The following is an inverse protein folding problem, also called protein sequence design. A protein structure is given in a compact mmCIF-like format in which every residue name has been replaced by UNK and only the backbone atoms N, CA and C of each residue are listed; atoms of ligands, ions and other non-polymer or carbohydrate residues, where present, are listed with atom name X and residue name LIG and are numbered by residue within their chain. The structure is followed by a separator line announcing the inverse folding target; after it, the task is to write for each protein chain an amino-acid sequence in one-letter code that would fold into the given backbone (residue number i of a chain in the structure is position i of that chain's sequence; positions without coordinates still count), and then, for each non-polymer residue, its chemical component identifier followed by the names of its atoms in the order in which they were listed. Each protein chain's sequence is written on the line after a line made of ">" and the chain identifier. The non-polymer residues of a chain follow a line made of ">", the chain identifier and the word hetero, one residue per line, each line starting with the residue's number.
data_IF_169110223103
#
_entry.id   IF_169110223103
#
_cell.length_a   1.000
_cell.length_b   1.000
_cell.length_c   1.000
_cell.angle_alpha   90.00
_cell.angle_beta   90.00
_cell.angle_gamma   90.00
#
_symmetry.space_group_name_H-M   'P 1'
#
loop_
_entity.id
_entity.type
_entity.pdbx_description
1 polymer ?
#
# COMPACT_ATOMS: atom_id res chain seq x y z
N UNK A 1 11.99 -9.61 10.27
CA UNK A 1 11.07 -9.05 10.93
C UNK A 1 11.01 -7.91 10.07
N UNK A 2 9.09 -7.59 9.69
CA UNK A 2 8.94 -6.57 9.55
C UNK A 2 9.07 -5.06 10.27
N UNK A 3 8.74 -4.26 9.46
CA UNK A 3 8.87 -2.70 10.38
C UNK A 3 8.01 -2.68 11.75
N UNK A 4 8.56 -2.31 12.51
CA UNK A 4 8.04 -2.02 14.17
C UNK A 4 6.30 -1.07 14.21
N UNK A 5 6.71 -0.39 13.27
CA UNK A 5 5.17 -0.04 12.72
C UNK A 5 4.37 -0.28 12.33
N UNK A 6 4.59 -1.48 11.26
CA UNK A 6 3.43 -2.58 10.66
C UNK A 6 3.22 -3.35 11.19
N UNK A 7 3.86 -3.93 12.13
CA UNK A 7 3.90 -4.57 13.53
C UNK A 7 2.73 -4.46 14.23
N UNK A 8 2.89 -3.14 14.92
CA UNK A 8 1.89 -2.41 15.75
C UNK A 8 0.61 -2.39 15.51
N UNK A 9 0.46 -2.16 14.06
CA UNK A 9 -1.34 -1.31 13.31
C UNK A 9 -1.66 -3.00 13.11
N UNK A 10 -1.19 -3.80 12.82
CA UNK A 10 -1.50 -5.14 12.66
C UNK A 10 -1.90 -5.92 13.92
N UNK A 11 -1.17 -5.56 15.11
CA UNK A 11 -1.66 -6.00 16.78
C UNK A 11 -2.93 -4.80 17.22
N UNK A 12 -2.94 -3.68 16.89
CA UNK A 12 -4.34 -2.69 17.11
C UNK A 12 -5.59 -3.05 16.69
N UNK A 13 -5.18 -4.03 15.63
CA UNK A 13 -6.22 -4.11 14.66
C UNK A 13 -6.92 -5.36 14.99
N UNK A 14 -6.18 -6.45 15.82
CA UNK A 14 -6.59 -7.39 16.52
C UNK A 14 -6.82 -8.38 14.73
N UNK A 15 -6.32 -8.53 13.77
CA UNK A 15 -6.18 -9.13 12.52
C UNK A 15 -5.51 -10.62 12.60
N UNK A 16 -5.42 -11.67 11.43
CA UNK A 16 -4.66 -12.52 11.72
C UNK A 16 -3.52 -12.30 9.66
N UNK A 17 -2.57 -12.70 10.33
CA UNK A 17 -1.51 -12.08 9.02
C UNK A 17 -0.75 -13.40 9.13
N UNK A 18 0.30 -13.34 8.08
CA UNK A 18 1.69 -14.29 8.09
C UNK A 18 2.66 -13.01 7.68
N UNK A 19 3.46 -13.11 8.43
CA UNK A 19 4.77 -12.68 7.21
C UNK A 19 5.58 -13.35 6.23
N UNK A 20 5.96 -12.63 5.71
CA UNK A 20 6.82 -13.44 4.63
C UNK A 20 8.02 -12.42 4.40
N UNK A 21 9.47 -13.47 4.76
CA UNK A 21 10.58 -13.01 4.38
C UNK A 21 11.26 -13.47 3.68
N UNK A 22 12.14 -13.06 3.02
CA UNK A 22 13.10 -13.62 1.77
C UNK A 22 14.44 -12.96 1.93
N UNK A 23 15.65 -13.69 1.41
CA UNK A 23 16.73 -13.38 1.50
C UNK A 23 17.05 -12.06 1.01
N UNK A 24 16.47 -12.13 -0.58
CA UNK A 24 16.53 -10.79 -1.64
C UNK A 24 15.77 -9.58 -2.07
N UNK A 25 16.11 -8.55 -1.61
CA UNK A 25 15.33 -7.49 -2.01
C UNK A 25 13.99 -7.68 -3.17
N UNK A 26 13.14 -7.37 -3.15
CA UNK A 26 12.17 -7.18 -4.78
C UNK A 26 12.50 -6.52 -5.56
N UNK A 27 12.73 -6.66 -6.83
CA UNK A 27 13.06 -5.88 -7.86
C UNK A 27 11.94 -5.12 -8.34
N UNK A 28 10.29 -5.65 -8.27
CA UNK A 28 9.68 -5.22 -8.85
C UNK A 28 8.26 -5.85 -8.15
N UNK A 29 6.94 -5.22 -8.55
CA UNK A 29 5.66 -5.75 -8.08
C UNK A 29 5.52 -7.52 -8.31
N UNK A 30 5.99 -7.59 -9.84
CA UNK A 30 5.95 -8.68 -10.15
C UNK A 30 7.01 -9.87 -9.91
N UNK A 31 8.07 -8.82 -9.52
CA UNK A 31 8.92 -10.28 -8.57
C UNK A 31 8.68 -11.03 -7.16
N UNK A 32 8.22 -9.47 -6.78
CA UNK A 32 7.46 -9.62 -5.36
C UNK A 32 6.25 -10.95 -5.43
N UNK A 33 5.39 -10.68 -6.51
CA UNK A 33 4.23 -11.62 -6.65
C UNK A 33 5.08 -13.17 -6.91
N UNK A 34 5.79 -13.23 -7.45
CA UNK A 34 6.63 -14.54 -7.82
C UNK A 34 7.17 -15.04 -6.64
N UNK A 35 7.70 -14.33 -5.84
CA UNK A 35 8.30 -14.97 -4.51
C UNK A 35 7.45 -15.31 -3.44
N UNK A 36 6.55 -14.57 -3.50
CA UNK A 36 5.25 -14.71 -2.43
C UNK A 36 4.48 -16.04 -2.85
N UNK A 37 4.30 -16.61 -3.76
CA UNK A 37 3.44 -17.50 -4.66
C UNK A 37 2.02 -17.03 -4.89
N UNK A 38 1.96 -15.40 -5.37
CA UNK A 38 1.07 -14.84 -5.30
C UNK A 38 0.75 -14.49 -6.48
N UNK A 39 -1.09 -14.55 -6.93
CA UNK A 39 -1.00 -13.30 -8.63
C UNK A 39 -0.79 -12.11 -8.22
N UNK A 40 0.02 -11.11 -9.15
CA UNK A 40 0.47 -9.63 -9.27
C UNK A 40 -0.88 -8.68 -8.58
N UNK A 41 -2.17 -9.65 -9.18
CA UNK A 41 -3.30 -8.92 -8.72
C UNK A 41 -3.64 -8.44 -7.41
N UNK A 42 -3.22 -9.62 -6.98
CA UNK A 42 -3.04 -10.21 -5.25
C UNK A 42 -2.23 -9.07 -4.40
N UNK A 43 -1.41 -8.62 -4.84
CA UNK A 43 -0.39 -7.71 -4.13
C UNK A 43 -0.86 -6.28 -4.06
N UNK A 44 -0.37 -5.91 -2.72
CA UNK A 44 -0.96 -4.54 -2.37
C UNK A 44 0.46 -3.58 -2.85
N UNK A 45 0.54 -2.71 -3.41
CA UNK A 45 1.20 -1.75 -3.97
C UNK A 45 0.40 -0.16 -3.82
N UNK A 46 1.57 0.12 -2.96
CA UNK A 46 1.04 1.60 -2.24
C UNK A 46 1.84 3.01 -2.55
N UNK A 47 1.69 3.63 -3.46
CA UNK A 47 2.23 4.60 -4.09
C UNK A 47 1.90 5.97 -3.35
N UNK A 48 2.88 6.83 -3.01
CA UNK A 48 2.56 7.97 -2.94
C UNK A 48 2.40 8.98 -3.67
N UNK A 49 1.18 10.34 -3.29
CA UNK A 49 1.14 11.35 -4.30
C UNK A 49 1.20 12.53 -3.55
N UNK A 50 1.89 13.91 -4.53
CA UNK A 50 1.52 14.97 -3.64
C UNK A 50 -0.11 15.50 -3.61
N UNK A 51 0.12 16.24 -2.67
CA UNK A 51 -1.36 16.22 -2.02
C UNK A 51 -1.79 18.03 -1.40
N UNK A 52 -2.70 18.29 -1.47
CA UNK A 52 -2.84 19.88 -0.99
C UNK A 52 -2.69 20.21 0.93
N UNK A 53 -2.23 18.69 1.81
CA UNK A 53 -1.73 18.34 2.83
C UNK A 53 -0.83 17.85 3.60
N UNK A 54 -0.11 17.38 2.00
CA UNK A 54 1.22 16.85 2.15
C UNK A 54 1.10 15.80 1.44
N UNK A 55 0.63 14.75 1.47
CA UNK A 55 0.73 13.25 0.81
C UNK A 55 -0.88 12.74 0.14
N UNK A 56 -1.09 12.14 -0.45
CA UNK A 56 -2.20 11.00 -0.74
C UNK A 56 -1.55 10.05 -0.99
N UNK A 57 -1.69 8.60 -0.27
CA UNK A 57 -1.57 7.84 -0.43
C UNK A 57 -2.26 6.52 -0.55
N UNK A 58 -2.01 5.93 -1.81
CA UNK A 58 -3.31 4.88 -2.42
C UNK A 58 -2.65 3.32 -2.37
N UNK A 59 -3.28 2.72 -1.92
CA UNK A 59 -3.14 1.28 -1.80
C UNK A 59 -4.13 0.49 -3.17
N UNK A 60 -3.23 -0.09 -3.63
CA UNK A 60 -4.14 -0.29 -5.29
C UNK A 60 -3.27 -2.31 -5.81
N UNK A 61 -4.32 -2.67 -6.24
CA UNK A 61 -3.66 -3.96 -6.97
C UNK A 61 -2.59 -3.91 -7.32
N UNK A 62 -1.68 -4.71 -7.53
CA UNK A 62 -0.55 -4.65 -7.92
C UNK A 62 -0.01 -5.03 -9.44
N UNK A 63 -0.91 -4.96 -10.33
CA UNK A 63 -1.26 -4.63 -11.87
C UNK A 63 -2.35 -3.63 -11.99
N UNK A 64 -2.62 -3.15 -11.44
CA UNK A 64 -3.30 -1.86 -11.43
C UNK A 64 -2.39 -0.30 -12.17
N UNK A 65 -2.91 0.69 -12.58
CA UNK A 65 -2.06 1.93 -12.90
C UNK A 65 -3.13 3.00 -12.91
N UNK A 66 -2.41 3.58 -12.34
CA UNK A 66 -3.15 4.93 -12.04
C UNK A 66 -3.85 6.17 -13.06
N UNK A 67 -5.38 6.40 -13.42
CA UNK A 67 -5.30 7.08 -14.19
C UNK A 67 -5.40 8.62 -14.30
N UNK A 68 -4.33 9.83 -14.73
CA UNK A 68 -4.46 10.65 -14.72
C UNK A 68 -6.08 11.57 -14.33
N UNK A 69 -6.89 11.11 -15.44
CA UNK A 69 -8.54 11.83 -15.25
C UNK A 69 -9.28 11.49 -14.06
N UNK A 70 -9.12 10.36 -13.84
CA UNK A 70 -9.97 9.98 -12.23
C UNK A 70 -8.88 10.50 -11.50
N UNK A 71 -7.92 10.14 -11.16
CA UNK A 71 -7.00 11.09 -9.91
C UNK A 71 -7.07 12.55 -10.31
N UNK A 72 -7.07 12.98 -10.71
CA UNK A 72 -7.83 14.74 -11.32
C UNK A 72 -9.08 14.71 -10.61
N UNK A 73 -10.37 13.88 -11.35
CA UNK A 73 -11.62 14.19 -10.83
C UNK A 73 -12.08 14.04 -9.61
N UNK A 74 -11.43 13.25 -8.95
CA UNK A 74 -11.20 12.67 -7.06
C UNK A 74 -10.53 13.95 -6.54
N UNK A 75 -9.39 14.33 -6.69
CA UNK A 75 -8.41 14.72 -6.10
C UNK A 75 -8.16 16.52 -6.23
N UNK A 76 -8.69 16.77 -7.68
CA UNK A 76 -8.14 17.77 -7.99
C UNK A 76 -7.28 18.58 -8.75
N UNK A 77 -6.37 17.71 -8.98
CA UNK A 77 -5.05 18.39 -9.68
C UNK A 77 -4.42 16.62 -10.13
N UNK A 78 -3.58 16.53 -11.47
CA UNK A 78 -2.84 15.48 -11.91
C UNK A 78 -1.77 14.67 -10.83
N UNK A 79 -2.07 13.49 -11.24
CA UNK A 79 -1.16 12.79 -10.12
C UNK A 79 0.26 13.41 -10.35
N UNK A 80 0.88 13.87 -9.42
CA UNK A 80 2.49 13.94 -8.79
C UNK A 80 2.98 12.84 -7.73
N UNK A 81 3.64 12.12 -8.43
CA UNK A 81 4.44 11.30 -7.24
C UNK A 81 5.16 12.25 -6.58
N UNK A 82 5.50 11.62 -5.33
CA UNK A 82 6.38 12.13 -4.23
C UNK A 82 7.83 11.63 -4.76
N UNK A 83 8.99 12.40 -4.52
CA UNK A 83 10.49 12.82 -5.13
C UNK A 83 10.77 11.60 -3.40
N UNK A 84 11.70 10.75 -3.38
CA UNK A 84 11.80 9.38 -2.32
C UNK A 84 12.39 9.87 -0.86
N UNK A 85 13.00 10.98 -1.12
CA UNK A 85 13.15 12.08 0.20
C UNK A 85 11.63 12.37 1.09
N UNK A 86 11.09 12.90 0.03
CA UNK A 86 9.68 13.54 0.13
C UNK A 86 8.48 11.89 0.97
N UNK A 87 8.70 10.94 0.02
CA UNK A 87 8.20 9.52 0.77
C UNK A 87 8.19 9.48 1.87
N UNK A 88 9.69 9.12 2.09
CA UNK A 88 10.23 8.73 3.50
C UNK A 88 9.74 9.91 4.26
N UNK A 89 9.89 11.00 4.40
CA UNK A 89 9.37 12.24 5.10
C UNK A 89 8.26 11.76 5.42
N UNK A 90 7.37 11.93 4.73
CA UNK A 90 5.91 11.89 4.64
C UNK A 90 5.20 10.34 5.10
N UNK A 91 5.63 9.43 5.30
CA UNK A 91 5.05 7.79 5.36
C UNK A 91 5.89 7.37 6.39
N UNK A 92 7.41 7.54 6.55
CA UNK A 92 8.03 6.63 7.32
C UNK A 92 8.85 5.55 6.60
N UNK A 93 8.39 5.40 5.03
CA UNK A 93 8.64 4.16 4.41
C UNK A 93 9.58 4.82 3.73
N UNK A 94 10.76 4.11 2.74
CA UNK A 94 11.96 4.72 1.64
C UNK A 94 10.42 3.76 0.44
N UNK A 95 11.02 4.66 -0.54
CA UNK A 95 10.41 4.20 -2.04
C UNK A 95 10.68 2.45 -2.00
N UNK A 96 9.59 1.97 -2.49
CA UNK A 96 9.88 0.47 -2.90
C UNK A 96 9.20 -0.30 -1.92
N UNK A 97 9.14 0.32 -0.54
CA UNK A 97 8.64 -0.10 0.69
C UNK A 97 7.51 0.53 1.47
N UNK A 98 6.97 1.45 1.30
CA UNK A 98 5.46 2.13 1.51
C UNK A 98 4.54 0.64 1.46
N UNK A 99 4.03 0.91 2.79
CA UNK A 99 2.65 -0.15 3.03
C UNK A 99 1.67 1.40 3.76
N UNK A 100 0.25 1.24 3.98
CA UNK A 100 -0.26 1.59 4.01
C UNK A 100 -0.77 1.43 5.87
N UNK A 101 0.38 0.02 6.45
CA UNK A 101 0.21 -0.36 7.58
C UNK A 101 1.19 1.01 8.72
N UNK A 102 0.89 1.29 9.29
CA UNK A 102 1.52 2.39 10.77
C UNK A 102 1.88 3.78 9.99
N UNK A 103 1.36 4.24 8.92
CA UNK A 103 1.31 5.52 8.53
C UNK A 103 0.88 6.53 9.08
N UNK A 104 1.17 7.18 9.99
CA UNK A 104 0.50 8.01 11.22
C UNK A 104 1.56 9.30 11.27
N UNK A 105 1.35 10.19 10.22
CA UNK A 105 1.96 11.20 9.85
C UNK A 105 0.82 12.75 9.77
N UNK A 106 1.25 13.50 10.12
CA UNK A 106 -0.27 14.53 9.82
C UNK A 106 -0.04 15.54 8.50
N UNK A 107 -0.73 15.31 8.02
CA UNK A 107 -0.77 15.84 6.23
C UNK A 107 -0.70 14.94 5.33
N UNK A 108 -0.81 13.28 5.69
CA UNK A 108 -1.10 12.00 4.90
C UNK A 108 -2.50 11.68 4.79
N UNK A 109 -2.81 11.57 3.87
CA UNK A 109 -4.14 11.17 3.76
C UNK A 109 -4.06 9.57 3.17
N UNK A 110 -4.93 8.32 3.76
CA UNK A 110 -4.63 6.85 2.77
C UNK A 110 -5.53 6.67 2.54
N UNK A 111 -5.86 5.84 1.42
CA UNK A 111 -7.15 5.12 0.64
C UNK A 111 -6.85 4.27 -0.20
N UNK A 112 -7.85 3.18 -0.66
CA UNK A 112 -7.71 2.09 -0.90
C UNK A 112 -8.20 1.84 -2.54
N UNK A 113 -7.72 1.78 -3.16
CA UNK A 113 -8.36 1.99 -4.71
C UNK A 113 -9.41 0.73 -5.14
N UNK A 114 -10.15 0.70 -5.74
CA UNK A 114 -11.50 -0.73 -5.78
C UNK A 114 -10.56 -1.47 -6.54
N UNK A 115 -9.51 -1.17 -7.34
CA UNK A 115 -8.82 -2.21 -7.91
C UNK A 115 -8.35 -3.37 -6.68
N UNK A 116 -8.14 -3.53 -5.59
CA UNK A 116 -8.18 -4.16 -5.23
C UNK A 116 -9.17 -4.92 -4.63
N UNK A 117 -10.38 -4.38 -4.14
CA UNK A 117 -11.34 -4.92 -3.67
C UNK A 117 -11.94 -5.76 -4.99
N UNK A 118 -11.86 -5.52 -5.74
CA UNK A 118 -12.17 -6.27 -7.08
C UNK A 118 -11.67 -7.54 -6.94
N UNK A 119 -10.11 -8.20 -6.15
CA UNK A 119 -9.95 -9.39 -6.08
C UNK A 119 -10.93 -9.84 -5.36
N UNK A 120 -11.41 -9.58 -4.35
CA UNK A 120 -12.17 -10.14 -3.11
C UNK A 120 -11.67 -10.02 -1.72
N UNK A 121 -12.68 -9.62 -0.98
CA UNK A 121 -12.52 -9.30 0.25
C UNK A 121 -11.77 -10.24 1.35
N UNK A 122 -12.17 -11.39 0.74
CA UNK A 122 -11.40 -12.40 1.19
C UNK A 122 -10.22 -13.35 1.23
N UNK A 123 -9.85 -12.76 -0.40
CA UNK A 123 -8.71 -12.85 -0.61
C UNK A 123 -7.52 -12.27 -0.02
N UNK A 124 -6.01 -13.49 0.05
CA UNK A 124 -4.83 -12.31 0.45
C UNK A 124 -4.15 -11.61 -0.31
N UNK A 125 -3.71 -10.67 0.57
CA UNK A 125 -3.16 -9.43 -0.72
C UNK A 125 -1.64 -9.56 0.25
N UNK A 126 -0.56 -8.82 -0.67
CA UNK A 126 0.42 -9.17 0.39
C UNK A 126 1.02 -7.42 0.66
N UNK A 127 1.11 -6.95 0.94
CA UNK A 127 1.55 -5.62 0.87
C UNK A 127 2.75 -5.44 1.73
N UNK A 128 4.11 -4.37 1.31
CA UNK A 128 5.31 -4.63 1.70
C UNK A 128 5.15 -4.21 3.34
N UNK A 129 6.00 -5.20 3.77
CA UNK A 129 6.30 -5.39 5.58
C UNK A 129 7.18 -3.94 5.93
N UNK A 130 7.31 -2.48 5.34
CA UNK A 130 7.65 -1.68 5.83
C UNK A 130 9.47 -1.92 5.29
N UNK A 131 10.12 -3.27 5.00
CA UNK A 131 11.27 -3.12 4.81
C UNK A 131 11.39 -3.77 3.95
N UNK A 132 13.02 -4.08 3.00
CA UNK A 132 13.13 -4.65 1.97
C UNK A 132 12.92 -6.49 2.02
N UNK A 133 12.52 -7.17 0.93
CA UNK A 133 12.26 -8.46 1.09
C UNK A 133 11.67 -8.91 1.84
N UNK A 134 10.50 -8.02 2.50
CA UNK A 134 9.62 -8.54 3.61
C UNK A 134 7.98 -8.07 3.28
N UNK A 135 7.08 -9.07 3.41
CA UNK A 135 6.05 -8.69 2.91
C UNK A 135 5.05 -8.71 3.97
N UNK A 136 3.65 -9.64 3.57
CA UNK A 136 2.67 -9.59 4.76
C UNK A 136 1.74 -10.02 3.98
N UNK A 137 0.92 -11.58 4.51
CA UNK A 137 -0.18 -11.83 3.66
C UNK A 137 -1.35 -11.88 4.96
N UNK A 138 -2.45 -11.45 4.52
CA UNK A 138 -3.34 -10.47 5.21
C UNK A 138 -4.69 -10.62 3.77
N UNK A 139 -5.72 -11.04 5.00
CA UNK A 139 -7.33 -10.39 4.01
C UNK A 139 -7.54 -9.09 3.70
N UNK A 140 -7.62 -9.07 2.20
CA UNK A 140 -7.96 -7.62 1.89
C UNK A 140 -9.24 -6.74 2.89
N UNK A 141 -10.23 -7.35 3.30
CA UNK A 141 -10.87 -6.77 4.57
C UNK A 141 -10.15 -6.80 6.04
N UNK A 142 -9.47 -7.60 6.15
CA UNK A 142 -8.32 -7.24 7.29
C UNK A 142 -7.37 -5.98 7.16
N UNK A 143 -7.05 -5.76 5.96
CA UNK A 143 -6.07 -4.81 5.76
C UNK A 143 -6.53 -3.45 5.20
N UNK A 144 -7.77 -3.57 4.88
CA UNK A 144 -8.75 -2.19 5.25
C UNK A 144 -8.93 -1.96 6.52
N UNK A 145 -9.23 -2.87 7.30
CA UNK A 145 -9.40 -2.49 8.88
C UNK A 145 -8.10 -2.03 9.20
N UNK A 146 -6.93 -2.58 9.23
CA UNK A 146 -5.36 -2.44 9.76
C UNK A 146 -4.74 -1.33 8.87
N UNK A 147 -4.82 -0.68 7.72
CA UNK A 147 -4.55 0.95 7.75
C UNK A 147 -5.37 1.75 7.76
N UNK A 148 -6.13 1.75 8.18
CA UNK A 148 -6.88 2.68 8.77
C UNK A 148 -7.30 3.87 7.64
N UNK A 149 -7.49 3.48 6.21
CA UNK A 149 -7.91 4.16 5.60
C UNK A 149 -8.95 5.06 5.38
N UNK A 150 -8.79 6.12 4.97
CA UNK A 150 -9.82 7.01 4.63
C UNK A 150 -11.50 6.49 3.70
N UNK A 151 -11.37 6.06 3.18
CA UNK A 151 -12.04 5.19 2.76
C UNK A 151 -11.50 4.58 0.88
N UNK A 152 -12.61 4.62 0.29
CA UNK A 152 -12.17 3.42 -1.57
C UNK A 152 -12.21 4.30 -2.13
N UNK A 153 -10.92 4.67 -2.96
CA UNK A 153 -11.56 5.11 -4.45
C UNK A 153 -11.25 4.35 -5.62
N UNK A 154 -11.46 5.23 -6.59
CA UNK A 154 -11.72 4.72 -8.00
C UNK A 154 -10.54 5.27 -8.68
N UNK A 155 -9.89 5.52 -8.94
CA UNK A 155 -8.82 6.46 -9.74
C UNK A 155 -7.20 5.64 -10.47
N UNK A 156 -7.82 4.37 -10.68
CA UNK A 156 -7.41 3.42 -11.82
C UNK A 156 -7.86 2.94 -13.11
N UNK A 157 -7.05 2.65 -13.87
CA UNK A 157 -7.76 2.42 -15.36
C UNK A 157 -8.45 0.74 -15.13
#
# INVERSE_FOLDING_TARGET
>A
MIDDNVKQALEEAGVAYNVLEFEEPFINVRHAALMCKAHVANMAKTVAFAGPGGAIVITMSGNAKVDSRKFKDRFGSRPVTLEPDDVLAMTGYEVGNVTPLGIRRDGVQVFMDISLKRVGGKELADPSGGKESHAVAIAIDDLYKAGKFEGLVDVCK
#
